data_IF_202451636415
#
_entry.id   IF_202451636415
#
_cell.length_a   1.000
_cell.length_b   1.000
_cell.length_c   1.000
_cell.angle_alpha   90.00
_cell.angle_beta   90.00
_cell.angle_gamma   90.00
#
_symmetry.space_group_name_H-M   'P 1'
#
loop_
_entity.id
_entity.type
_entity.pdbx_description
1 polymer ?
#
# COMPACT_ATOMS: atom_id res chain seq x y z
N UNK A 1 -12.18 -1.26 -16.55
CA UNK A 1 -12.57 0.19 -17.06
C UNK A 1 -12.37 0.80 -18.03
N UNK A 2 -12.92 1.34 -18.55
CA UNK A 2 -12.39 2.11 -19.87
C UNK A 2 -12.17 3.57 -19.49
N UNK A 3 -11.98 4.76 -20.83
CA UNK A 3 -11.09 5.89 -20.23
C UNK A 3 -12.02 6.68 -19.29
N UNK A 4 -13.31 6.91 -20.14
CA UNK A 4 -14.94 7.44 -19.67
C UNK A 4 -14.95 7.12 -17.87
N UNK A 5 -14.92 5.94 -17.52
CA UNK A 5 -14.93 5.43 -15.95
C UNK A 5 -13.48 5.67 -15.26
N UNK A 6 -12.44 5.82 -16.28
CA UNK A 6 -11.51 6.79 -14.88
C UNK A 6 -11.03 7.60 -15.16
N UNK A 7 -12.09 8.54 -15.95
CA UNK A 7 -12.22 9.83 -15.35
C UNK A 7 -12.93 10.22 -14.64
N UNK A 8 -13.77 9.95 -14.32
CA UNK A 8 -15.24 9.76 -13.31
C UNK A 8 -14.62 9.28 -12.05
N UNK A 9 -13.46 8.66 -11.79
CA UNK A 9 -12.77 7.56 -10.99
C UNK A 9 -11.93 8.28 -10.26
N UNK A 10 -11.06 9.69 -11.52
CA UNK A 10 -9.56 10.54 -11.03
C UNK A 10 -10.02 11.34 -9.79
N UNK A 11 -11.39 11.75 -9.00
CA UNK A 11 -11.45 12.75 -7.97
C UNK A 11 -11.67 11.54 -6.56
N UNK A 12 -12.60 10.28 -7.09
CA UNK A 12 -12.83 9.43 -5.29
C UNK A 12 -10.60 8.82 -5.36
N UNK A 13 -10.40 8.49 -6.82
CA UNK A 13 -9.00 8.20 -6.37
C UNK A 13 -8.25 9.12 -5.62
N UNK A 14 -8.05 10.46 -6.00
CA UNK A 14 -7.36 11.17 -5.25
C UNK A 14 -7.33 12.10 -4.10
N UNK A 15 -9.35 11.52 -3.77
CA UNK A 15 -9.97 11.60 -2.16
C UNK A 15 -9.71 10.18 -1.46
N UNK A 16 -9.00 8.92 -1.92
CA UNK A 16 -8.98 7.91 -1.58
C UNK A 16 -10.27 7.29 -1.22
N UNK A 17 -11.60 7.32 -1.87
CA UNK A 17 -12.71 6.92 -1.49
C UNK A 17 -13.14 5.33 -2.36
N UNK A 18 -12.07 5.32 -3.39
CA UNK A 18 -12.23 3.94 -4.25
C UNK A 18 -12.31 2.74 -3.61
N UNK A 19 -13.02 1.75 -3.76
CA UNK A 19 -12.62 0.27 -3.33
C UNK A 19 -12.03 -0.16 -4.36
N UNK A 20 -11.26 -1.45 -3.38
CA UNK A 20 -10.58 -2.62 -3.75
C UNK A 20 -10.32 -2.98 -5.58
N UNK A 21 -11.88 -3.27 -5.66
CA UNK A 21 -12.00 -3.73 -7.20
C UNK A 21 -11.79 -2.51 -7.97
N UNK A 22 -11.97 -1.65 -7.56
CA UNK A 22 -12.35 -0.57 -8.99
C UNK A 22 -10.68 0.26 -9.22
N UNK A 23 -10.26 0.23 -7.60
CA UNK A 23 -9.05 0.31 -7.55
C UNK A 23 -7.63 -0.13 -8.81
N UNK A 24 -8.35 -1.79 -8.34
CA UNK A 24 -7.20 -2.57 -8.92
C UNK A 24 -7.64 -1.83 -10.29
N UNK A 25 -8.62 -2.24 -10.99
CA UNK A 25 -9.11 -2.11 -13.05
C UNK A 25 -8.00 -0.34 -12.87
N UNK A 26 -8.45 0.35 -11.94
CA UNK A 26 -8.28 1.92 -12.13
C UNK A 26 -6.31 1.84 -12.69
N UNK A 27 -5.91 0.91 -11.37
CA UNK A 27 -4.26 0.76 -11.87
C UNK A 27 -3.71 0.06 -13.04
N UNK A 28 -4.36 -1.05 -13.52
CA UNK A 28 -4.52 -1.36 -14.87
C UNK A 28 -4.45 -0.61 -16.24
N UNK A 29 -5.43 0.11 -15.88
CA UNK A 29 -5.72 0.91 -17.01
C UNK A 29 -5.06 2.20 -17.36
N UNK A 30 -4.54 2.73 -16.16
CA UNK A 30 -3.49 3.77 -15.95
C UNK A 30 -2.19 3.20 -16.73
N UNK A 31 -1.71 1.71 -16.54
CA UNK A 31 -0.55 1.02 -17.31
C UNK A 31 -0.64 1.49 -18.33
N UNK A 32 -2.23 0.58 -18.88
CA UNK A 32 -2.42 0.57 -20.11
C UNK A 32 -2.74 1.31 -21.36
N UNK A 33 -2.96 2.88 -20.85
CA UNK A 33 -3.48 3.79 -21.26
C UNK A 33 -2.92 5.05 -21.09
N UNK A 34 -1.46 5.79 -21.72
CA UNK A 34 -0.69 7.13 -20.98
C UNK A 34 -1.11 7.91 -21.31
N UNK A 35 -2.47 8.58 -22.23
CA UNK A 35 -3.38 9.52 -22.02
C UNK A 35 -4.20 9.66 -20.69
N UNK A 36 -4.80 8.77 -20.58
CA UNK A 36 -5.48 8.85 -19.16
C UNK A 36 -4.17 8.89 -17.74
N UNK A 37 -3.49 8.84 -18.02
CA UNK A 37 -2.31 9.01 -16.88
C UNK A 37 -2.18 10.22 -17.10
N UNK A 38 -1.50 11.28 -18.74
CA UNK A 38 -1.05 12.23 -18.21
C UNK A 38 -2.56 13.15 -17.80
N UNK A 39 -4.05 12.48 -17.99
CA UNK A 39 -4.73 13.33 -17.86
C UNK A 39 -5.72 13.52 -15.63
N UNK A 40 -4.74 12.71 -15.50
CA UNK A 40 -4.88 11.93 -13.55
C UNK A 40 -3.59 13.11 -13.78
N UNK A 41 -2.58 13.00 -13.81
CA UNK A 41 -1.47 14.03 -13.13
C UNK A 41 -1.72 15.63 -13.24
N UNK A 42 -2.56 15.63 -14.74
CA UNK A 42 -2.58 16.92 -14.29
C UNK A 42 -4.14 17.34 -13.20
N UNK A 43 -4.97 16.72 -13.15
CA UNK A 43 -6.24 16.38 -12.36
C UNK A 43 -5.77 16.36 -11.07
N UNK A 44 -4.67 15.75 -10.44
CA UNK A 44 -3.66 15.91 -9.47
C UNK A 44 -3.14 17.41 -9.15
N UNK A 45 -2.36 17.70 -10.20
CA UNK A 45 -1.27 19.24 -9.90
C UNK A 45 -2.64 20.15 -9.57
N UNK A 46 -3.79 20.39 -10.32
CA UNK A 46 -4.91 21.15 -10.30
C UNK A 46 -5.72 21.15 -8.38
N UNK A 47 -5.82 19.99 -8.70
CA UNK A 47 -6.09 19.52 -6.77
C UNK A 47 -5.05 19.82 -5.51
N UNK A 48 -3.65 19.50 -6.07
CA UNK A 48 -2.59 19.96 -5.30
C UNK A 48 -2.20 21.46 -5.29
N UNK A 49 -2.16 21.93 -6.56
CA UNK A 49 -1.62 23.26 -6.77
C UNK A 49 -3.39 24.37 -6.01
N UNK A 50 -4.10 23.75 -5.77
CA UNK A 50 -5.30 24.52 -4.68
C UNK A 50 -4.90 24.23 -3.25
N UNK A 51 -4.28 23.35 -2.70
CA UNK A 51 -3.90 23.00 -1.84
C UNK A 51 -2.95 24.18 -1.16
N UNK A 52 -2.47 24.34 -2.50
CA UNK A 52 -0.82 25.68 -1.70
C UNK A 52 -1.22 27.09 -1.90
N UNK A 53 -2.66 27.44 -2.03
CA UNK A 53 -2.76 28.64 -2.08
C UNK A 53 -3.85 29.33 -0.93
N UNK A 54 -4.29 28.77 -0.15
CA UNK A 54 -5.27 28.72 1.10
C UNK A 54 -4.90 28.46 2.26
N UNK A 55 -3.61 27.70 2.52
CA UNK A 55 -2.91 27.67 4.16
C UNK A 55 -1.62 28.09 4.06
N UNK A 56 -1.43 29.10 4.28
CA UNK A 56 0.18 29.34 4.18
C UNK A 56 0.96 28.84 5.70
N UNK A 57 1.25 27.70 5.92
CA UNK A 57 1.30 26.68 6.83
C UNK A 57 2.31 25.51 6.00
N UNK A 58 2.68 26.03 5.15
CA UNK A 58 3.49 24.53 4.10
C UNK A 58 4.68 23.65 4.76
N UNK A 59 4.70 23.58 6.02
CA UNK A 59 6.27 23.38 6.54
C UNK A 59 5.82 22.40 7.63
N UNK A 60 5.37 22.78 8.59
CA UNK A 60 5.35 21.58 9.61
C UNK A 60 4.52 20.55 9.60
N UNK A 61 3.97 20.32 8.45
CA UNK A 61 3.09 19.37 8.45
C UNK A 61 3.49 18.14 7.52
N UNK A 62 4.87 18.15 7.01
CA UNK A 62 6.03 17.01 6.65
C UNK A 62 7.31 16.69 7.44
N UNK A 63 6.53 17.32 8.36
CA UNK A 63 7.67 16.89 9.79
C UNK A 63 6.81 16.12 10.55
N UNK A 64 5.79 16.55 10.82
CA UNK A 64 4.77 15.58 11.97
C UNK A 64 4.59 14.11 10.56
N UNK A 65 4.51 14.14 9.65
CA UNK A 65 4.34 13.19 8.85
C UNK A 65 5.56 12.49 8.55
N UNK A 66 6.87 12.58 8.17
CA UNK A 66 7.28 11.79 8.89
C UNK A 66 7.84 11.07 10.27
N UNK A 67 7.87 11.73 11.27
CA UNK A 67 7.38 11.49 12.15
C UNK A 67 6.65 9.90 12.44
N UNK A 68 5.26 10.23 12.00
CA UNK A 68 4.10 9.39 11.93
C UNK A 68 4.11 8.06 11.09
N UNK A 69 5.17 8.41 10.02
CA UNK A 69 5.71 7.50 8.87
C UNK A 69 6.76 6.41 9.58
N UNK A 70 7.62 7.03 10.38
CA UNK A 70 8.39 6.60 11.44
C UNK A 70 8.05 5.56 12.18
N UNK A 71 7.54 6.12 12.92
CA UNK A 71 6.65 5.68 13.84
C UNK A 71 6.05 4.31 13.51
N UNK A 72 4.70 4.39 12.42
CA UNK A 72 3.77 3.32 11.56
C UNK A 72 5.26 2.41 10.94
N UNK A 73 5.84 2.79 10.58
CA UNK A 73 7.65 1.80 10.05
C UNK A 73 7.87 0.74 10.99
N UNK A 74 8.13 1.26 12.34
CA UNK A 74 8.46 0.52 13.06
C UNK A 74 7.60 -0.38 14.06
N UNK A 75 6.29 -0.31 13.59
CA UNK A 75 4.88 -1.31 14.24
C UNK A 75 5.21 -2.14 13.13
N UNK A 76 4.87 -1.89 12.07
CA UNK A 76 4.90 -3.18 10.60
C UNK A 76 5.95 -3.83 10.72
N UNK A 77 7.14 -3.49 11.36
CA UNK A 77 8.40 -4.31 11.36
C UNK A 77 8.03 -5.46 12.43
N UNK A 78 7.60 -4.92 13.47
CA UNK A 78 7.77 -6.40 14.89
C UNK A 78 6.42 -7.05 14.15
N UNK A 79 5.37 -6.61 13.68
CA UNK A 79 4.29 -7.70 13.41
C UNK A 79 4.77 -8.68 12.17
N UNK A 80 5.55 -8.30 11.21
CA UNK A 80 6.00 -9.31 10.34
C UNK A 80 7.57 -10.07 10.85
N UNK A 81 8.58 -9.66 11.88
CA UNK A 81 9.39 -10.21 12.08
C UNK A 81 8.43 -11.43 13.15
N UNK A 82 7.43 -11.35 13.99
CA UNK A 82 6.87 -11.85 14.77
C UNK A 82 6.20 -13.25 14.27
N UNK A 83 5.27 -13.07 13.24
CA UNK A 83 4.98 -13.95 12.38
C UNK A 83 6.18 -15.10 11.18
N UNK A 84 7.42 -14.38 11.59
CA UNK A 84 8.56 -15.29 10.68
C UNK A 84 9.32 -16.01 11.81
N UNK A 85 9.24 -15.43 12.92
CA UNK A 85 9.58 -16.78 13.53
C UNK A 85 8.78 -17.14 14.21
N UNK A 86 7.89 -17.22 14.29
CA UNK A 86 6.83 -18.76 14.50
C UNK A 86 6.76 -19.46 13.39
N UNK A 87 6.92 -18.94 12.49
CA UNK A 87 6.80 -19.82 11.13
C UNK A 87 7.65 -20.76 11.37
N UNK A 88 9.02 -20.13 11.66
CA UNK A 88 10.21 -21.16 11.54
C UNK A 88 10.30 -22.24 12.87
N UNK A 89 9.41 -21.98 14.01
CA UNK A 89 9.59 -22.81 14.93
C UNK A 89 8.87 -23.64 14.19
N UNK A 90 7.61 -23.41 13.93
CA UNK A 90 6.42 -24.48 13.58
C UNK A 90 7.50 -25.70 12.66
N UNK A 91 8.19 -24.89 12.08
CA UNK A 91 9.01 -26.02 10.77
C UNK A 91 10.04 -26.58 11.57
N UNK A 92 10.44 -26.53 12.43
CA UNK A 92 11.55 -26.93 13.15
C UNK A 92 11.04 -28.08 14.29
N UNK A 93 9.40 -28.02 14.83
CA UNK A 93 9.13 -29.18 15.62
C UNK A 93 8.65 -30.37 14.36
N UNK A 94 7.98 -30.14 13.89
CA UNK A 94 7.16 -30.45 12.54
C UNK A 94 8.94 -31.91 12.11
N UNK A 95 9.65 -31.04 12.19
CA UNK A 95 11.03 -32.51 11.48
C UNK A 95 11.87 -33.36 12.06
N UNK A 96 11.77 -32.17 13.42
CA UNK A 96 12.12 -32.92 14.48
C UNK A 96 11.71 -34.06 15.04
N UNK A 97 9.97 -33.90 15.01
CA UNK A 97 8.89 -35.01 15.39
C UNK A 97 9.60 -36.56 14.24
N UNK A 98 9.37 -35.79 13.19
CA UNK A 98 9.41 -36.63 12.00
C UNK A 98 10.65 -37.68 12.34
N UNK A 99 12.06 -37.04 12.15
CA UNK A 99 13.18 -37.59 12.33
C UNK A 99 13.37 -38.74 14.16
N UNK A 100 12.44 -37.82 14.90
CA UNK A 100 11.68 -38.73 15.80
C UNK A 100 11.23 -40.07 15.79
N UNK A 101 10.50 -40.34 15.20
CA UNK A 101 9.41 -40.94 14.76
C UNK A 101 10.06 -41.80 13.85
N UNK A 102 10.82 -41.84 12.93
CA UNK A 102 11.60 -42.33 11.82
C UNK A 102 12.84 -43.54 12.70
N UNK A 103 13.56 -43.04 13.65
CA UNK A 103 14.29 -43.13 14.54
C UNK A 103 13.63 -44.45 15.22
N UNK A 104 12.40 -44.26 15.97
CA UNK A 104 12.14 -45.25 16.85
C UNK A 104 11.76 -46.22 15.54
N UNK A 105 11.16 -46.42 14.37
CA UNK A 105 10.62 -47.28 13.49
C UNK A 105 11.61 -48.15 13.12
N UNK A 106 13.22 -47.76 13.24
CA UNK A 106 14.42 -48.59 12.82
C UNK A 106 15.06 -49.39 13.39
#
# INVERSE_FOLDING_TARGET
MNCKEFEKNIPDFIAGKLDFQTLQEFGEHMRECPGCKEELVIQFLVTEGMQRLEDGDAFDLQRELELRLAEAKRKVRFHMAFLKTGAVLEVLTVIFLMGFLGWIIS
#
